data_IF_932038753008
#
_entry.id   IF_932038753008
#
_cell.length_a   1.000
_cell.length_b   1.000
_cell.length_c   1.000
_cell.angle_alpha   90.00
_cell.angle_beta   90.00
_cell.angle_gamma   90.00
#
_symmetry.space_group_name_H-M   'P 1'
#
loop_
_entity.id
_entity.type
_entity.pdbx_description
1 polymer ?
#
# COMPACT_ATOMS: atom_id res chain seq x y z
N UNK A 1 -18.92 -5.43 -9.27
CA UNK A 1 -17.81 -5.55 -8.76
C UNK A 1 -17.39 -3.64 -8.44
N UNK A 2 -17.39 -2.93 -7.47
CA UNK A 2 -17.55 -1.42 -7.50
C UNK A 2 -16.46 -1.15 -7.27
N UNK A 3 -15.62 -1.10 -8.38
CA UNK A 3 -13.80 -0.42 -7.85
C UNK A 3 -13.61 1.03 -7.50
N UNK A 4 -14.13 1.47 -6.81
CA UNK A 4 -13.77 2.79 -6.12
C UNK A 4 -13.22 3.01 -6.35
N UNK A 5 -12.55 4.00 -7.01
CA UNK A 5 -11.26 5.05 -6.95
C UNK A 5 -11.05 6.06 -5.86
N UNK A 6 -10.11 5.86 -5.11
CA UNK A 6 -10.02 6.52 -3.46
C UNK A 6 -8.57 7.52 -3.47
N UNK A 7 -8.72 8.41 -3.08
CA UNK A 7 -7.58 9.31 -3.07
C UNK A 7 -7.41 9.11 -0.73
N UNK A 8 -6.10 8.36 -1.05
CA UNK A 8 -5.98 8.70 0.82
C UNK A 8 -4.64 9.01 1.07
N UNK A 9 -4.60 9.82 2.34
CA UNK A 9 -3.37 10.33 2.70
C UNK A 9 -3.13 9.72 4.40
N UNK A 10 -1.95 9.26 4.27
CA UNK A 10 -1.32 8.34 5.19
C UNK A 10 0.33 8.79 5.56
N UNK A 11 0.92 7.88 6.34
CA UNK A 11 2.06 7.28 6.54
C UNK A 11 2.15 5.25 6.21
N UNK A 12 3.22 6.10 5.26
CA UNK A 12 3.74 4.58 4.83
C UNK A 12 4.48 3.98 5.68
N UNK A 13 4.03 1.98 6.41
CA UNK A 13 4.80 1.35 7.09
C UNK A 13 5.33 0.27 6.43
N UNK A 14 5.94 -1.05 7.41
CA UNK A 14 6.04 -2.01 6.92
C UNK A 14 5.52 -3.07 7.70
N UNK A 15 4.82 -4.13 7.28
CA UNK A 15 4.23 -5.05 7.97
C UNK A 15 4.29 -6.60 7.52
N UNK A 16 4.42 -7.27 8.74
CA UNK A 16 4.38 -8.49 8.20
C UNK A 16 3.22 -9.29 8.32
N UNK A 17 2.55 -9.85 6.60
CA UNK A 17 1.37 -10.01 6.25
C UNK A 17 0.90 -11.67 6.50
N UNK A 18 1.76 -12.20 6.25
CA UNK A 18 2.01 -13.66 6.29
C UNK A 18 3.19 -14.43 6.95
N UNK A 19 2.41 -15.50 8.32
CA UNK A 19 3.28 -16.32 8.77
C UNK A 19 3.13 -17.49 7.86
N UNK A 20 4.10 -18.39 6.91
CA UNK A 20 3.85 -19.36 6.83
C UNK A 20 5.16 -19.38 6.17
N UNK A 21 5.24 -20.56 6.18
CA UNK A 21 6.97 -21.40 5.99
C UNK A 21 7.49 -21.35 5.09
N UNK A 22 7.47 -20.69 3.88
CA UNK A 22 7.97 -20.25 2.65
C UNK A 22 8.00 -19.21 2.28
N UNK A 23 7.63 -18.26 2.57
CA UNK A 23 7.82 -16.59 2.01
C UNK A 23 7.22 -15.77 3.37
N UNK A 24 7.96 -15.16 4.25
CA UNK A 24 8.06 -14.25 4.70
C UNK A 24 7.78 -12.80 3.83
N UNK A 25 6.87 -12.45 3.31
CA UNK A 25 6.76 -11.20 2.92
C UNK A 25 6.33 -10.07 3.41
N UNK A 26 6.96 -9.16 3.73
CA UNK A 26 6.58 -8.09 4.37
C UNK A 26 6.13 -7.26 2.83
N UNK A 27 4.55 -6.52 3.68
CA UNK A 27 4.17 -6.26 3.03
C UNK A 27 4.66 -4.32 3.32
N UNK A 28 4.30 -3.30 1.84
CA UNK A 28 3.89 -2.07 2.60
C UNK A 28 2.27 -1.53 2.49
N UNK A 29 2.68 -1.17 3.90
CA UNK A 29 1.25 -0.35 4.01
C UNK A 29 1.22 0.96 4.34
N UNK A 30 -0.59 1.43 3.85
CA UNK A 30 -0.90 2.77 4.55
C UNK A 30 -1.58 3.27 5.60
N UNK A 31 -1.26 3.29 6.41
CA UNK A 31 -1.62 4.23 7.29
C UNK A 31 -2.14 5.28 7.21
N UNK A 32 -3.81 6.03 7.17
CA UNK A 32 -4.56 6.65 6.84
C UNK A 32 -4.46 7.84 8.47
N UNK A 33 -4.74 8.82 8.05
CA UNK A 33 -5.14 10.16 9.34
C UNK A 33 -6.28 9.56 9.78
N UNK A 34 -7.52 8.68 9.05
CA UNK A 34 -8.88 8.46 9.72
C UNK A 34 -8.34 6.95 10.38
N UNK A 35 -7.09 6.38 10.85
CA UNK A 35 -6.71 5.23 11.52
C UNK A 35 -7.20 3.79 10.46
N UNK A 36 -7.54 3.74 9.58
CA UNK A 36 -7.61 2.40 8.33
C UNK A 36 -5.52 2.08 8.01
N UNK A 37 -5.92 1.33 7.89
CA UNK A 37 -4.62 0.59 7.49
C UNK A 37 -4.93 -0.07 5.86
N UNK A 38 -4.37 0.12 4.85
CA UNK A 38 -4.66 -0.47 3.42
C UNK A 38 -3.14 -1.17 3.61
N UNK A 39 -2.98 -2.67 2.51
CA UNK A 39 -2.25 -2.92 2.14
C UNK A 39 -1.84 -2.36 0.51
N UNK A 40 -0.87 -1.72 0.53
CA UNK A 40 -0.11 -0.73 -0.52
C UNK A 40 0.34 -2.33 -1.70
N UNK A 41 -0.25 -2.38 -2.94
CA UNK A 41 -0.27 -2.70 -3.99
C UNK A 41 0.06 -2.33 -4.93
N UNK A 42 1.04 -1.92 -6.23
CA UNK A 42 1.24 -1.48 -7.19
C UNK A 42 0.83 -2.24 -8.71
N UNK A 43 -0.11 -1.76 -8.55
CA UNK A 43 -0.98 -2.14 -10.02
C UNK A 43 -0.03 -2.33 -11.69
N UNK A 44 0.86 -1.63 -11.40
CA UNK A 44 2.13 -2.19 -12.62
C UNK A 44 2.65 -3.10 -12.03
N UNK A 45 3.26 -3.18 -11.19
CA UNK A 45 4.51 -3.94 -10.64
C UNK A 45 4.20 -5.97 -10.77
N UNK A 46 5.23 -6.89 -10.69
CA UNK A 46 5.20 -8.01 -10.41
C UNK A 46 4.33 -8.40 -9.21
N UNK A 47 3.68 -8.99 -8.97
CA UNK A 47 3.00 -9.73 -7.56
C UNK A 47 3.89 -10.39 -6.74
N UNK A 48 5.00 -10.42 -6.89
CA UNK A 48 6.51 -10.39 -5.90
C UNK A 48 7.42 -10.55 -6.28
N UNK A 49 8.13 -9.94 -5.05
CA UNK A 49 9.50 -8.91 -5.42
C UNK A 49 9.06 -7.37 -5.60
N UNK A 50 8.20 -6.71 -5.69
CA UNK A 50 8.33 -5.07 -5.70
C UNK A 50 8.98 -4.67 -4.82
N UNK A 51 9.88 -4.03 -4.52
CA UNK A 51 10.67 -3.43 -3.96
C UNK A 51 10.52 -1.91 -4.05
N UNK A 52 9.93 -1.22 -5.03
CA UNK A 52 9.51 -0.03 -5.41
C UNK A 52 8.61 1.29 -4.24
N UNK A 53 7.67 0.09 -3.65
CA UNK A 53 7.12 0.82 -2.69
C UNK A 53 8.16 0.92 -1.24
N UNK A 54 8.93 0.39 -1.08
CA UNK A 54 10.05 0.40 0.38
C UNK A 54 10.61 2.02 0.21
N UNK A 55 10.75 2.54 -0.47
CA UNK A 55 11.48 3.72 -0.77
C UNK A 55 10.33 4.57 0.09
N UNK A 56 9.14 4.73 -0.04
CA UNK A 56 7.89 5.40 0.46
C UNK A 56 8.16 5.19 2.08
N UNK A 57 8.50 3.94 2.64
CA UNK A 57 8.47 3.44 4.29
C UNK A 57 8.64 4.70 5.08
N UNK A 58 8.39 5.00 5.72
CA UNK A 58 8.59 6.09 6.68
C UNK A 58 8.17 7.75 6.14
N UNK A 59 7.64 8.01 4.62
CA UNK A 59 7.26 9.04 3.94
C UNK A 59 5.45 9.13 4.10
N UNK A 60 5.36 10.39 3.97
CA UNK A 60 3.68 10.57 4.47
C UNK A 60 3.47 10.55 2.91
N UNK A 61 2.72 9.89 2.34
CA UNK A 61 2.42 9.98 0.64
C UNK A 61 0.76 10.31 0.94
N UNK A 62 0.21 10.88 -0.52
CA UNK A 62 -1.40 10.73 -1.13
C UNK A 62 -1.08 9.62 -1.99
N UNK A 63 -1.71 8.54 -1.69
CA UNK A 63 -1.78 7.33 -2.89
C UNK A 63 -3.79 7.67 -3.75
N UNK A 64 -3.31 7.29 -4.85
CA UNK A 64 -4.64 7.36 -5.56
C UNK A 64 -4.84 6.38 -6.20
N UNK A 65 -6.18 5.57 -6.14
CA UNK A 65 -5.96 4.18 -6.69
C UNK A 65 -7.09 3.56 -6.37
N UNK A 66 -7.61 2.24 -6.38
CA UNK A 66 -8.52 1.57 -6.37
C UNK A 66 -8.23 0.55 -4.82
N UNK A 67 -9.64 0.96 -3.60
CA UNK A 67 -9.66 -0.11 -2.99
C UNK A 67 -10.48 -1.23 -3.03
N UNK A 68 -9.77 -2.17 -2.84
CA UNK A 68 -10.47 -3.41 -2.41
C UNK A 68 -10.39 -4.18 -0.98
N UNK A 69 -11.53 -4.59 -0.41
CA UNK A 69 -11.34 -4.84 1.13
C UNK A 69 -9.85 -4.19 1.22
N UNK A 70 -9.24 -4.59 1.94
CA UNK A 70 -7.62 -4.00 2.67
C UNK A 70 -6.68 -3.72 1.58
N UNK A 71 -7.12 -4.15 0.38
CA UNK A 71 -5.97 -3.83 0.15
C UNK A 71 -6.02 -2.10 -1.08
N UNK A 72 -5.22 -1.73 -1.25
CA UNK A 72 -5.16 -0.37 -2.28
C UNK A 72 -4.20 -0.65 -3.05
N UNK A 73 -5.11 -0.96 -4.33
CA UNK A 73 -4.02 -0.79 -5.50
C UNK A 73 -3.37 0.45 -6.20
N UNK A 74 -2.26 0.68 -6.14
CA UNK A 74 -2.02 2.47 -6.09
C UNK A 74 -1.99 2.44 -7.53
N UNK A 75 -2.43 3.30 -8.39
CA UNK A 75 -2.28 4.14 -9.47
C UNK A 75 -1.29 4.80 -9.76
N UNK A 76 -1.28 5.51 -8.62
CA UNK A 76 -0.36 6.31 -8.61
C UNK A 76 -0.09 7.27 -6.87
N UNK A 77 0.83 7.69 -6.70
CA UNK A 77 1.12 8.63 -5.51
C UNK A 77 1.89 10.10 -5.87
N UNK A 78 1.99 10.94 -4.80
CA UNK A 78 2.59 11.66 -4.22
C UNK A 78 3.09 11.76 -2.89
N UNK A 79 4.15 12.32 -2.71
CA UNK A 79 4.63 13.11 -1.03
C UNK A 79 3.88 14.25 -0.74
N UNK A 80 3.21 13.65 0.69
CA UNK A 80 2.39 14.92 1.61
C UNK A 80 3.79 15.90 1.86
N UNK A 81 4.02 16.72 1.72
CA UNK A 81 5.58 17.79 1.80
C UNK A 81 4.58 19.03 2.17
#
# INVERSE_FOLDING_TARGET
MSSDEIEVSGLVGRETVAAGSKSERAAVTLRTDDGRVYVLRNGNAPAFGDTSLDVLVGTSIIAQGVAIDQTLILNGWRSRN
#
